data_IF_999181388323
#
_entry.id   IF_999181388323
#
_cell.length_a   1.000
_cell.length_b   1.000
_cell.length_c   1.000
_cell.angle_alpha   90.00
_cell.angle_beta   90.00
_cell.angle_gamma   90.00
#
_symmetry.space_group_name_H-M   'P 1'
#
loop_
_entity.id
_entity.type
_entity.pdbx_description
1 polymer ?
#
# COMPACT_ATOMS: atom_id res chain seq x y z
N UNK A 1 42.58 -17.03 -4.06
CA UNK A 1 42.03 -17.16 -3.25
C UNK A 1 42.16 -16.39 -2.26
N UNK A 2 42.76 -15.62 -1.85
CA UNK A 2 42.91 -14.14 -0.83
C UNK A 2 41.56 -13.90 -0.90
N UNK A 3 40.99 -13.00 -2.11
CA UNK A 3 39.73 -12.89 -2.18
C UNK A 3 38.61 -13.22 -1.83
N UNK A 4 38.34 -14.19 -1.80
CA UNK A 4 37.31 -15.46 -1.73
C UNK A 4 37.02 -15.86 0.15
N UNK A 5 38.16 -15.44 0.96
CA UNK A 5 38.26 -15.78 2.09
C UNK A 5 37.50 -14.16 2.32
N UNK A 6 38.23 -13.44 2.03
CA UNK A 6 37.66 -11.97 2.33
C UNK A 6 36.27 -11.73 2.20
N UNK A 7 35.70 -12.46 0.92
CA UNK A 7 33.71 -12.15 1.03
C UNK A 7 33.31 -12.88 1.92
N UNK A 8 33.80 -13.95 2.31
CA UNK A 8 33.19 -14.89 3.01
C UNK A 8 33.34 -14.42 4.63
N UNK A 9 34.08 -13.98 4.85
CA UNK A 9 34.33 -13.48 6.34
C UNK A 9 33.27 -12.70 6.54
N UNK A 10 33.57 -11.35 5.64
CA UNK A 10 32.88 -10.16 5.74
C UNK A 10 31.23 -10.49 5.40
N UNK A 11 30.75 -11.87 4.73
CA UNK A 11 29.22 -11.96 5.14
C UNK A 11 29.35 -12.35 6.57
N UNK A 12 29.87 -13.51 7.13
CA UNK A 12 29.58 -13.90 7.87
C UNK A 12 29.54 -13.03 9.22
N UNK A 13 30.35 -11.80 9.28
CA UNK A 13 30.45 -11.12 10.40
C UNK A 13 29.04 -10.27 10.14
N UNK A 14 28.56 -10.16 8.86
CA UNK A 14 27.92 -9.07 8.45
C UNK A 14 26.22 -10.37 9.17
N UNK A 15 26.28 -11.46 8.91
CA UNK A 15 25.11 -12.34 9.56
C UNK A 15 25.29 -12.33 11.22
N UNK A 16 26.51 -12.24 11.87
CA UNK A 16 27.06 -12.39 12.84
C UNK A 16 26.34 -11.14 13.44
N UNK A 17 26.31 -9.57 13.08
CA UNK A 17 25.81 -8.53 13.81
C UNK A 17 24.78 -8.15 13.31
N UNK A 18 23.66 -9.37 12.54
CA UNK A 18 22.44 -8.94 12.03
C UNK A 18 21.33 -9.76 12.99
N UNK A 19 22.11 -10.84 13.67
CA UNK A 19 21.83 -11.29 14.50
C UNK A 19 21.54 -11.14 16.08
N UNK A 20 22.34 -9.84 16.22
CA UNK A 20 22.59 -9.39 17.41
C UNK A 20 21.57 -7.86 17.11
N UNK A 21 21.04 -7.64 16.25
CA UNK A 21 20.51 -6.22 15.64
C UNK A 21 21.31 -5.46 15.46
N UNK A 22 22.60 -5.33 15.04
CA UNK A 22 23.22 -3.85 14.80
C UNK A 22 23.37 -4.64 12.54
N UNK A 23 22.86 -3.71 12.06
CA UNK A 23 22.58 -3.27 10.50
C UNK A 23 24.09 -2.48 10.61
N UNK A 24 24.81 -2.16 11.16
CA UNK A 24 25.94 -1.22 11.20
C UNK A 24 25.80 0.28 11.11
N UNK A 25 26.80 0.91 10.30
CA UNK A 25 26.23 2.48 10.50
C UNK A 25 26.10 2.93 8.83
N UNK A 26 25.44 4.19 8.64
CA UNK A 26 25.29 5.00 7.40
C UNK A 26 26.83 5.58 7.22
N UNK A 27 26.85 5.39 5.72
CA UNK A 27 28.24 6.01 5.05
C UNK A 27 27.90 7.18 4.43
N UNK A 28 26.46 7.47 4.37
CA UNK A 28 25.74 8.95 3.48
C UNK A 28 26.27 9.86 4.48
N UNK A 29 25.05 9.36 5.80
CA UNK A 29 25.23 9.98 7.28
C UNK A 29 25.57 9.89 8.71
N UNK A 30 27.05 9.12 8.41
CA UNK A 30 27.64 8.96 9.74
C UNK A 30 27.74 9.82 10.68
N UNK A 31 27.47 9.67 11.62
CA UNK A 31 27.85 8.56 12.09
C UNK A 31 26.61 7.53 12.65
N UNK A 32 25.36 8.04 12.48
CA UNK A 32 23.96 7.56 12.13
C UNK A 32 24.21 6.27 12.03
N UNK A 33 23.27 5.56 13.13
CA UNK A 33 23.49 3.92 13.08
C UNK A 33 22.01 3.79 11.67
N UNK A 34 22.19 2.67 10.96
CA UNK A 34 21.16 2.25 10.06
C UNK A 34 19.86 2.09 10.57
N UNK A 35 19.66 1.19 11.44
CA UNK A 35 18.57 0.98 12.30
C UNK A 35 17.58 2.18 12.97
N UNK A 36 18.51 3.60 13.51
CA UNK A 36 17.79 4.49 13.79
C UNK A 36 17.53 5.09 12.43
N UNK A 37 17.85 5.70 11.47
CA UNK A 37 17.27 5.94 10.12
C UNK A 37 16.01 5.55 9.85
N UNK A 38 16.07 4.01 9.54
CA UNK A 38 15.33 3.42 9.51
C UNK A 38 13.97 3.21 10.51
N UNK A 39 13.97 3.73 11.61
CA UNK A 39 13.20 3.64 12.76
C UNK A 39 12.60 5.23 12.41
N UNK A 40 13.21 6.16 12.34
CA UNK A 40 12.84 7.47 11.93
C UNK A 40 11.86 7.43 10.43
N UNK A 41 12.26 6.47 9.64
CA UNK A 41 11.17 7.06 8.65
C UNK A 41 10.48 5.73 8.51
N UNK A 42 10.21 4.73 8.91
CA UNK A 42 8.98 4.14 8.82
C UNK A 42 7.76 4.04 9.15
N UNK A 43 7.76 4.82 10.59
CA UNK A 43 6.45 5.21 10.47
C UNK A 43 5.70 6.69 9.36
N UNK A 44 6.53 6.86 8.76
CA UNK A 44 5.83 8.06 7.50
C UNK A 44 5.37 7.37 6.71
N UNK A 45 6.26 6.38 5.81
CA UNK A 45 5.79 5.39 5.39
C UNK A 45 4.25 4.54 5.97
N UNK A 46 4.20 4.04 6.74
CA UNK A 46 3.09 3.37 7.79
C UNK A 46 1.94 4.19 7.54
N UNK A 47 2.20 5.81 7.92
CA UNK A 47 1.26 6.54 8.01
C UNK A 47 0.38 7.16 6.71
N UNK A 48 1.16 7.28 5.59
CA UNK A 48 0.79 7.58 4.69
C UNK A 48 0.04 6.50 3.66
N UNK A 49 0.83 5.07 3.97
CA UNK A 49 0.21 3.66 2.79
C UNK A 49 -0.80 3.30 3.44
N UNK A 50 -0.60 2.92 4.77
CA UNK A 50 -1.63 2.45 5.75
C UNK A 50 -3.37 2.46 5.42
N UNK A 51 -3.16 3.92 5.81
CA UNK A 51 -4.64 4.44 5.32
C UNK A 51 -4.69 5.07 4.05
N UNK A 52 -4.40 4.86 3.20
CA UNK A 52 -4.09 4.92 1.76
C UNK A 52 -4.73 3.59 1.27
N UNK A 53 -4.45 3.02 1.66
CA UNK A 53 -4.64 1.21 1.44
C UNK A 53 -5.76 0.76 1.86
N UNK A 54 -6.56 0.81 3.01
CA UNK A 54 -7.77 0.93 3.77
C UNK A 54 -8.83 1.93 2.94
N UNK A 55 -8.55 3.25 3.00
CA UNK A 55 -9.48 3.88 2.34
C UNK A 55 -9.47 3.55 0.82
N UNK A 56 -9.02 2.99 -0.06
CA UNK A 56 -9.00 3.07 -1.17
C UNK A 56 -9.43 1.66 -1.16
N UNK A 57 -8.91 0.50 -0.46
CA UNK A 57 -9.99 -0.45 -0.59
C UNK A 57 -11.21 -0.70 -0.30
N UNK A 58 -12.02 0.01 0.77
CA UNK A 58 -13.18 0.13 0.98
C UNK A 58 -13.89 1.28 0.17
N UNK A 59 -13.29 2.37 -0.53
CA UNK A 59 -14.68 3.48 -1.75
C UNK A 59 -14.44 2.76 -2.67
N UNK A 60 -13.04 1.81 -3.19
CA UNK A 60 -13.16 0.84 -4.59
C UNK A 60 -14.40 -0.36 -4.35
N UNK A 61 -14.47 -0.95 -3.47
CA UNK A 61 -15.10 -1.64 -3.40
C UNK A 61 -16.52 -1.66 -3.29
N UNK A 62 -17.01 -0.51 -3.28
CA UNK A 62 -18.04 0.15 -2.98
C UNK A 62 -18.68 0.58 -3.74
N UNK A 63 -18.00 1.54 -4.85
CA UNK A 63 -17.85 2.04 -5.35
C UNK A 63 -18.38 0.86 -6.90
N UNK A 64 -17.40 0.06 -6.25
CA UNK A 64 -17.25 -1.19 -7.68
C UNK A 64 -18.43 -1.78 -7.67
N UNK A 65 -19.51 -2.21 -6.82
CA UNK A 65 -20.30 -2.93 -6.22
C UNK A 65 -21.34 -2.28 -7.05
N UNK A 66 -21.41 -0.68 -6.42
CA UNK A 66 -22.70 0.18 -6.80
C UNK A 66 -22.79 0.56 -8.14
N UNK A 67 -21.32 0.20 -9.03
CA UNK A 67 -21.68 0.50 -10.25
C UNK A 67 -22.19 -0.74 -10.85
N UNK A 68 -21.83 -1.65 -10.54
CA UNK A 68 -22.17 -2.84 -11.54
C UNK A 68 -23.52 -3.29 -10.75
N UNK A 69 -24.51 -2.69 -9.64
CA UNK A 69 -25.47 -2.80 -9.44
C UNK A 69 -26.21 -2.02 -10.21
N UNK A 70 -25.84 -0.67 -10.84
CA UNK A 70 -26.64 0.34 -11.33
C UNK A 70 -26.49 -0.18 -12.91
N UNK A 71 -25.70 -0.70 -13.42
CA UNK A 71 -25.59 -1.20 -14.31
C UNK A 71 -25.79 -0.27 -15.94
N UNK A 72 -26.12 -0.61 -16.89
CA UNK A 72 -26.39 0.52 -17.83
C UNK A 72 -25.09 1.43 -18.19
N UNK A 73 -25.56 2.29 -18.80
CA UNK A 73 -24.52 3.69 -18.69
C UNK A 73 -23.74 4.30 -17.57
N UNK A 74 -24.48 4.26 -16.63
CA UNK A 74 -23.38 4.15 -15.09
C UNK A 74 -22.67 3.53 -14.94
N UNK A 75 -22.55 1.97 -15.00
CA UNK A 75 -21.33 1.09 -15.13
C UNK A 75 -20.37 1.11 -16.35
N UNK A 76 -20.85 1.38 -16.82
CA UNK A 76 -19.83 1.54 -18.67
C UNK A 76 -19.08 2.74 -17.59
N UNK A 77 -19.60 3.82 -18.19
CA UNK A 77 -18.24 5.52 -17.93
C UNK A 77 -17.59 5.10 -16.45
N UNK A 78 -18.44 4.19 -15.30
CA UNK A 78 -17.53 4.19 -14.06
C UNK A 78 -16.40 3.43 -13.97
N UNK A 79 -16.70 2.38 -15.13
CA UNK A 79 -15.65 1.03 -15.01
C UNK A 79 -14.64 1.91 -16.13
N UNK A 80 -15.01 2.47 -16.97
CA UNK A 80 -13.67 2.83 -17.56
C UNK A 80 -12.90 3.95 -16.66
N UNK A 81 -13.45 4.85 -16.02
CA UNK A 81 -12.90 5.54 -15.15
C UNK A 81 -12.19 5.01 -14.29
N UNK A 82 -12.36 3.69 -13.15
CA UNK A 82 -11.50 2.65 -12.54
C UNK A 82 -10.60 2.72 -13.58
N UNK A 83 -10.76 2.28 -14.80
CA UNK A 83 -9.88 1.08 -15.29
C UNK A 83 -8.67 1.89 -15.78
N UNK A 84 -9.19 3.65 -15.96
CA UNK A 84 -8.27 4.48 -16.50
C UNK A 84 -7.02 4.89 -15.23
N UNK A 85 -7.74 4.97 -13.66
CA UNK A 85 -7.36 5.09 -12.59
C UNK A 85 -6.08 3.68 -12.62
N UNK A 86 -6.53 2.70 -12.36
CA UNK A 86 -5.96 1.56 -12.22
C UNK A 86 -4.45 0.83 -13.46
N UNK A 87 -4.79 1.92 -14.34
CA UNK A 87 -3.71 1.63 -15.03
C UNK A 87 -2.64 2.70 -15.13
N UNK A 88 -3.13 3.70 -14.49
CA UNK A 88 -1.77 5.23 -13.82
C UNK A 88 -0.99 4.59 -12.98
N UNK A 89 0.43 4.60 -13.06
CA UNK A 89 1.35 4.49 -12.15
C UNK A 89 1.48 5.44 -10.64
N UNK A 90 1.58 5.40 -9.83
CA UNK A 90 1.03 5.97 -8.62
C UNK A 90 2.05 7.43 -8.50
N UNK A 91 3.10 6.68 -9.10
CA UNK A 91 4.10 7.97 -9.09
C UNK A 91 3.79 9.07 -10.75
N UNK A 92 3.26 8.57 -11.76
CA UNK A 92 2.65 9.44 -12.81
C UNK A 92 1.23 10.14 -12.20
N UNK A 93 0.80 9.49 -11.58
CA UNK A 93 -0.75 10.56 -11.12
C UNK A 93 0.33 11.74 -9.40
N UNK A 94 1.36 11.12 -9.03
CA UNK A 94 1.69 11.99 -8.41
C UNK A 94 2.31 13.49 -8.61
N UNK A 95 3.07 13.33 -9.59
CA UNK A 95 3.73 14.09 -10.64
C UNK A 95 2.38 15.13 -11.16
N UNK A 96 1.35 14.85 -11.51
CA UNK A 96 0.08 15.46 -12.25
C UNK A 96 -0.44 16.11 -10.98
N UNK A 97 -1.07 15.19 -9.88
CA UNK A 97 -1.48 15.85 -8.91
C UNK A 97 -0.39 17.59 -8.30
N UNK A 98 1.13 16.62 -8.41
CA UNK A 98 1.82 17.86 -7.82
C UNK A 98 1.89 19.04 -8.77
N UNK A 99 1.81 19.03 -10.02
CA UNK A 99 1.92 20.07 -11.00
C UNK A 99 0.48 20.66 -10.76
N UNK A 100 -0.32 19.77 -10.88
CA UNK A 100 -1.74 20.77 -10.74
C UNK A 100 -1.96 21.46 -9.47
N UNK A 101 -1.69 21.22 -8.49
CA UNK A 101 -2.30 21.40 -7.02
C UNK A 101 -1.04 22.46 -6.41
N UNK A 102 0.46 22.07 -6.89
CA UNK A 102 1.44 22.76 -6.17
C UNK A 102 1.87 23.56 -6.46
N UNK A 103 1.98 23.70 -8.73
CA UNK A 103 2.53 24.69 -9.44
C UNK A 103 1.77 25.58 -10.26
N UNK A 104 0.75 24.82 -11.09
CA UNK A 104 -0.40 25.73 -11.65
C UNK A 104 -1.59 26.51 -10.49
N UNK A 105 -1.94 25.78 -9.27
CA UNK A 105 -2.88 26.15 -8.62
C UNK A 105 -1.91 25.81 -7.45
N UNK A 106 -1.36 27.36 -6.60
CA UNK A 106 -0.59 26.68 -5.32
C UNK A 106 -1.47 26.67 -4.21
N UNK A 107 -2.08 25.51 -4.37
CA UNK A 107 -3.29 25.09 -2.94
C UNK A 107 -2.64 24.55 -2.35
N UNK A 108 -1.15 23.34 -2.65
CA UNK A 108 -0.67 22.37 -1.88
C UNK A 108 1.02 22.86 -1.02
N UNK A 109 1.30 22.34 -1.02
CA UNK A 109 3.27 22.15 -0.92
C UNK A 109 3.32 21.42 -1.95
N UNK A 110 4.84 21.74 -2.51
CA UNK A 110 5.29 20.59 -3.05
C UNK A 110 6.34 19.70 -2.74
N UNK A 111 6.87 19.92 -1.38
CA UNK A 111 7.66 18.58 -0.97
C UNK A 111 7.45 18.52 0.72
N UNK A 112 8.04 17.55 1.20
CA UNK A 112 8.15 17.38 2.39
C UNK A 112 7.15 16.56 3.08
N UNK A 113 7.24 16.72 4.47
CA UNK A 113 6.47 15.85 5.34
C UNK A 113 6.02 17.56 5.98
N UNK A 114 6.28 18.53 5.99
CA UNK A 114 5.75 19.70 7.10
C UNK A 114 6.81 20.87 6.42
N UNK A 115 6.54 22.07 6.93
CA UNK A 115 6.96 22.85 6.24
C UNK A 115 8.50 23.08 7.44
N UNK A 116 9.36 23.66 6.16
CA UNK A 116 10.88 23.59 6.75
C UNK A 116 10.99 24.82 7.63
N UNK A 117 11.81 24.50 8.65
CA UNK A 117 12.07 25.13 9.99
C UNK A 117 10.91 25.00 11.42
N UNK A 118 10.06 24.21 10.82
CA UNK A 118 9.13 23.87 11.55
C UNK A 118 9.40 22.73 12.80
N UNK A 119 9.81 22.76 14.00
CA UNK A 119 10.35 21.49 15.01
C UNK A 119 8.84 21.33 15.45
N UNK A 120 8.82 19.83 15.50
CA UNK A 120 7.93 18.82 15.74
C UNK A 120 7.50 18.92 17.24
N UNK A 121 6.21 19.42 17.20
CA UNK A 121 5.96 19.75 18.81
C UNK A 121 4.39 19.54 18.28
N UNK A 122 3.40 18.91 19.32
CA UNK A 122 1.91 18.13 19.29
C UNK A 122 1.53 19.82 19.42
N UNK A 123 0.86 20.90 18.48
CA UNK A 123 0.25 21.66 18.54
C UNK A 123 -0.78 21.47 17.34
N UNK A 124 -1.85 21.98 17.23
CA UNK A 124 -2.87 22.37 16.14
C UNK A 124 -2.70 22.51 14.70
N UNK A 125 -1.36 23.68 14.98
CA UNK A 125 -0.63 23.83 13.95
C UNK A 125 -0.09 23.22 13.05
N UNK A 126 0.77 22.70 13.68
CA UNK A 126 1.64 21.26 13.29
C UNK A 126 1.33 20.63 12.77
N UNK A 127 -0.21 19.94 13.60
CA UNK A 127 -0.52 18.59 12.19
C UNK A 127 -1.60 19.27 11.44
N UNK A 128 -1.83 20.54 11.35
CA UNK A 128 -2.50 20.91 10.11
C UNK A 128 -1.56 20.73 9.18
N UNK A 129 -0.03 21.51 9.22
CA UNK A 129 0.87 21.74 8.50
C UNK A 129 1.49 19.90 8.04
N UNK A 130 1.17 19.08 8.66
CA UNK A 130 1.71 18.08 8.39
C UNK A 130 0.28 17.73 7.41
N UNK A 131 -0.77 17.10 7.67
CA UNK A 131 -1.96 17.40 7.34
C UNK A 131 -2.04 17.53 5.79
N UNK A 132 -1.27 18.95 5.50
CA UNK A 132 -1.42 19.89 4.27
C UNK A 132 -0.21 19.15 3.27
N UNK A 133 0.68 18.88 3.67
CA UNK A 133 1.82 18.24 2.80
C UNK A 133 1.33 16.33 2.39
N UNK A 134 0.72 16.16 3.79
CA UNK A 134 0.28 14.51 3.50
C UNK A 134 -0.68 14.67 2.42
N UNK A 135 -2.00 15.49 2.21
CA UNK A 135 -3.00 15.36 0.82
C UNK A 135 -2.64 14.96 -0.51
N UNK A 136 -1.68 15.69 -1.24
CA UNK A 136 -1.46 14.96 -2.34
C UNK A 136 -0.73 13.80 -2.28
N UNK A 137 0.53 13.40 -1.70
CA UNK A 137 0.63 12.22 -1.33
C UNK A 137 -0.28 10.70 -1.44
N UNK A 138 -1.12 11.75 -0.13
CA UNK A 138 -2.08 10.32 0.37
C UNK A 138 -3.11 10.58 -1.18
N UNK A 139 -3.42 11.35 -2.02
CA UNK A 139 -4.59 11.08 -2.73
C UNK A 139 -4.31 10.65 -3.88
N UNK A 140 -3.05 10.64 -4.46
CA UNK A 140 -2.18 9.80 -5.72
C UNK A 140 -2.04 8.36 -5.06
N UNK A 141 -2.28 7.96 -4.19
CA UNK A 141 -2.27 6.97 -4.02
C UNK A 141 -3.72 5.73 -3.51
N UNK A 142 -4.77 6.92 -3.16
CA UNK A 142 -6.09 6.01 -2.91
C UNK A 142 -6.41 6.50 -4.18
N UNK A 143 -6.49 6.97 -4.88
CA UNK A 143 -7.07 7.08 -6.74
C UNK A 143 -6.73 6.05 -7.09
N UNK A 144 -5.49 5.61 -7.73
CA UNK A 144 -5.14 4.36 -8.04
C UNK A 144 -5.54 3.12 -7.23
N UNK A 145 -5.21 3.01 -5.76
CA UNK A 145 -6.09 1.89 -5.28
C UNK A 145 -7.58 2.00 -5.56
N UNK A 146 -8.50 3.06 -5.35
CA UNK A 146 -9.75 2.84 -5.75
C UNK A 146 -9.59 2.06 -7.03
N UNK A 147 -9.18 2.99 -8.24
CA UNK A 147 -9.60 2.46 -9.46
C UNK A 147 -9.12 0.96 -9.12
N UNK A 148 -8.36 0.10 -8.88
CA UNK A 148 -8.07 -0.88 -9.00
C UNK A 148 -9.10 -2.40 -8.13
N UNK A 149 -9.32 -1.75 -6.98
CA UNK A 149 -10.13 -2.41 -5.85
C UNK A 149 -12.05 -2.34 -6.55
N UNK A 150 -12.09 -1.09 -7.35
CA UNK A 150 -13.71 -0.90 -8.15
C UNK A 150 -13.36 -1.97 -9.46
N UNK A 151 -12.19 -2.10 -10.12
CA UNK A 151 -12.60 -3.04 -11.52
C UNK A 151 -12.32 -4.35 -10.86
N UNK A 152 -11.96 -5.14 -9.59
CA UNK A 152 -11.88 -6.19 -9.19
C UNK A 152 -13.10 -6.52 -8.21
N UNK A 153 -14.08 -5.46 -7.72
CA UNK A 153 -14.87 -5.90 -6.93
C UNK A 153 -15.91 -5.83 -7.94
N UNK A 154 -16.36 -4.94 -9.40
CA UNK A 154 -17.19 -4.86 -10.06
C UNK A 154 -17.16 -6.54 -10.79
N UNK A 155 -16.30 -7.04 -11.03
CA UNK A 155 -16.21 -8.18 -11.74
C UNK A 155 -16.87 -9.31 -10.90
N UNK A 156 -16.36 -9.28 -9.57
CA UNK A 156 -17.04 -10.15 -8.38
C UNK A 156 -18.85 -9.92 -8.27
N UNK A 157 -19.15 -8.59 -8.62
CA UNK A 157 -20.49 -8.03 -8.19
C UNK A 157 -21.22 -8.91 -9.73
N UNK A 158 -20.74 -8.30 -10.77
CA UNK A 158 -21.36 -9.31 -12.30
C UNK A 158 -21.45 -10.68 -11.73
N UNK A 159 -20.82 -10.87 -11.35
CA UNK A 159 -20.69 -12.75 -11.37
C UNK A 159 -22.02 -12.82 -10.24
N UNK A 160 -21.63 -12.30 -8.71
CA UNK A 160 -23.18 -12.32 -8.10
C UNK A 160 -24.21 -11.71 -8.78
N UNK A 161 -24.56 -10.91 -8.97
CA UNK A 161 -26.05 -10.20 -9.68
C UNK A 161 -26.72 -11.75 -10.74
N UNK A 162 -25.48 -12.69 -11.03
CA UNK A 162 -26.57 -13.61 -11.71
C UNK A 162 -26.82 -14.77 -11.03
N UNK A 163 -26.52 -14.85 -9.83
CA UNK A 163 -26.91 -15.70 -8.68
C UNK A 163 -28.34 -15.79 -8.28
N UNK A 164 -28.66 -17.28 -8.09
CA UNK A 164 -30.14 -17.48 -8.01
C UNK A 164 -31.00 -16.76 -6.73
N UNK A 165 -30.01 -16.65 -5.63
CA UNK A 165 -30.55 -15.90 -4.76
C UNK A 165 -30.61 -14.24 -4.75
N UNK A 166 -30.18 -13.85 -5.61
CA UNK A 166 -30.54 -12.30 -5.93
C UNK A 166 -31.77 -11.94 -6.64
N UNK A 167 -31.78 -13.36 -7.59
CA UNK A 167 -33.38 -13.60 -8.20
C UNK A 167 -34.72 -13.92 -7.70
N UNK A 168 -34.16 -14.71 -6.52
CA UNK A 168 -34.94 -15.12 -5.34
C UNK A 168 -35.64 -13.65 -4.51
N UNK A 169 -34.41 -12.98 -4.08
CA UNK A 169 -34.61 -11.77 -3.47
C UNK A 169 -35.65 -10.47 -3.95
N UNK A 170 -35.25 -10.41 -5.04
CA UNK A 170 -35.99 -9.56 -5.94
C UNK A 170 -37.29 -9.72 -6.30
N UNK A 171 -37.71 -11.25 -6.56
CA UNK A 171 -39.08 -11.59 -6.79
C UNK A 171 -40.13 -11.44 -5.22
N UNK A 172 -39.27 -11.66 -4.36
CA UNK A 172 -39.79 -11.56 -3.05
C UNK A 172 -40.00 -9.84 -2.71
N UNK A 173 -39.95 -9.00 -3.23
CA UNK A 173 -39.68 -7.64 -3.42
C UNK A 173 -38.70 -6.97 -2.23
N UNK A 174 -37.56 -7.75 -1.69
CA UNK A 174 -36.62 -7.46 -0.92
C UNK A 174 -35.51 -6.02 -1.48
N UNK A 175 -36.18 -4.96 -0.58
CA UNK A 175 -34.82 -3.46 -1.02
C UNK A 175 -33.66 -3.86 -1.29
N UNK A 176 -33.22 -2.77 -2.60
CA UNK A 176 -32.53 -3.09 -3.45
C UNK A 176 -31.16 -2.71 -2.22
N UNK A 177 -30.94 -2.24 -1.26
CA UNK A 177 -29.95 -1.75 -0.66
C UNK A 177 -29.46 -2.94 0.17
N UNK A 178 -30.64 -3.98 0.46
CA UNK A 178 -30.56 -5.36 1.38
C UNK A 178 -30.37 -5.97 0.60
N UNK A 179 -29.98 -5.88 -1.26
CA UNK A 179 -29.71 -6.55 -2.14
C UNK A 179 -28.38 -6.64 -2.54
N UNK A 180 -28.14 -5.27 -2.64
CA UNK A 180 -26.65 -4.70 -2.55
C UNK A 180 -25.25 -4.94 -1.69
N UNK A 181 -25.91 -5.01 0.15
CA UNK A 181 -25.25 -5.58 0.75
C UNK A 181 -24.95 -7.20 0.71
N UNK A 182 -25.87 -8.11 0.51
CA UNK A 182 -25.83 -8.87 0.12
C UNK A 182 -24.85 -9.49 -0.67
N UNK A 183 -24.93 -8.82 -2.53
CA UNK A 183 -23.73 -9.08 -3.49
C UNK A 183 -22.48 -8.68 -2.61
N UNK A 184 -22.26 -7.59 -2.05
CA UNK A 184 -21.34 -7.05 -1.83
C UNK A 184 -20.56 -7.82 -0.41
N UNK A 185 -21.21 -8.82 0.11
CA UNK A 185 -20.78 -9.26 1.13
C UNK A 185 -20.20 -10.55 0.82
N UNK A 186 -20.83 -11.22 -0.49
CA UNK A 186 -20.51 -12.59 -1.00
C UNK A 186 -19.31 -12.17 -1.74
N UNK A 187 -19.47 -11.48 -2.50
CA UNK A 187 -18.50 -10.78 -3.40
C UNK A 187 -16.76 -10.46 -2.48
N UNK A 188 -17.05 -9.87 -1.18
CA UNK A 188 -15.80 -9.62 -0.71
C UNK A 188 -14.77 -10.51 -0.17
N UNK A 189 -15.20 -11.96 -0.24
CA UNK A 189 -14.08 -13.25 0.25
C UNK A 189 -12.88 -12.48 -0.40
N UNK A 190 -13.02 -12.40 -2.14
CA UNK A 190 -11.36 -12.94 -3.01
C UNK A 190 -10.73 -10.96 -2.42
N UNK A 191 -11.64 -9.85 -2.08
CA UNK A 191 -11.39 -8.57 -1.82
C UNK A 191 -10.42 -8.51 -0.52
N UNK A 192 -10.80 -9.36 0.39
CA UNK A 192 -10.28 -9.41 1.55
C UNK A 192 -8.79 -10.00 1.42
N UNK A 193 -8.86 -11.23 0.80
CA UNK A 193 -7.44 -11.47 0.33
C UNK A 193 -6.51 -10.44 -0.41
N UNK A 194 -7.13 -9.85 -1.48
CA UNK A 194 -6.02 -8.62 -2.13
C UNK A 194 -6.09 -7.75 -0.79
N UNK A 195 -6.56 -7.34 -0.29
CA UNK A 195 -6.40 -6.43 1.33
C UNK A 195 -5.13 -6.37 1.62
N UNK A 196 -4.91 -8.22 2.42
CA UNK A 196 -4.27 -8.45 2.80
C UNK A 196 -2.59 -8.78 2.08
N UNK A 197 -2.44 -8.91 0.75
CA UNK A 197 -1.80 -8.51 -0.29
C UNK A 197 -0.98 -7.35 -0.24
N UNK A 198 -1.87 -6.42 -0.13
CA UNK A 198 -1.78 -4.72 -0.74
C UNK A 198 -0.74 -4.70 1.19
N UNK A 199 -1.80 -5.01 2.02
CA UNK A 199 -0.38 -4.80 3.30
C UNK A 199 0.52 -5.10 3.54
N UNK A 200 0.71 -6.10 2.58
CA UNK A 200 1.94 -6.83 2.98
C UNK A 200 3.26 -6.42 1.74
N UNK A 201 2.69 -5.78 1.01
CA UNK A 201 3.53 -4.82 0.02
C UNK A 201 3.72 -3.80 0.61
N UNK A 202 3.32 -2.98 1.69
CA UNK A 202 3.23 -1.63 2.24
C UNK A 202 4.51 -0.85 2.39
N UNK A 203 5.34 -1.58 2.53
CA UNK A 203 6.70 -1.21 2.64
C UNK A 203 7.62 -1.02 1.57
N UNK A 204 7.32 -2.03 0.25
CA UNK A 204 8.00 -1.26 -0.83
C UNK A 204 7.07 -0.84 -2.06
N UNK A 205 5.82 -0.72 -1.90
CA UNK A 205 4.54 -0.22 -2.56
C UNK A 205 4.50 1.22 -3.28
N UNK A 206 4.85 2.52 -2.23
CA UNK A 206 4.86 3.68 -2.93
C UNK A 206 6.07 4.83 -3.29
N UNK A 207 7.41 4.02 -2.90
CA UNK A 207 8.62 4.14 -2.97
C UNK A 207 8.69 5.82 -3.92
N UNK A 208 8.42 5.36 -5.00
CA UNK A 208 8.19 6.16 -6.18
C UNK A 208 7.64 8.20 -5.30
N UNK A 209 6.50 7.54 -5.08
CA UNK A 209 5.45 8.80 -4.74
C UNK A 209 6.10 9.45 -3.61
N UNK A 210 6.79 8.85 -2.37
CA UNK A 210 7.49 9.28 -1.68
C UNK A 210 8.41 10.48 -2.28
N UNK A 211 9.75 9.70 -3.07
CA UNK A 211 10.49 10.34 -3.77
C UNK A 211 10.34 11.49 -4.51
N UNK A 212 8.83 11.43 -5.44
CA UNK A 212 8.36 12.80 -6.47
C UNK A 212 7.75 13.48 -4.83
N UNK A 213 7.11 13.85 -3.82
CA UNK A 213 7.28 14.70 -2.94
C UNK A 213 7.99 15.00 -1.67
N UNK A 214 9.40 14.43 -1.99
CA UNK A 214 10.20 14.34 -1.10
C UNK A 214 9.72 13.98 0.08
N UNK A 215 8.83 12.83 0.51
CA UNK A 215 8.21 12.63 2.03
C UNK A 215 9.37 11.73 2.43
N UNK A 216 8.85 12.24 4.11
CA UNK A 216 10.39 11.73 4.73
C UNK A 216 10.48 10.07 5.46
N UNK A 217 10.20 9.49 4.00
CA UNK A 217 9.64 7.84 4.14
C UNK A 217 11.05 7.05 3.97
N UNK A 218 10.34 5.72 4.30
CA UNK A 218 11.62 4.15 3.63
C UNK A 218 11.93 4.61 2.76
N UNK A 219 10.94 4.96 1.16
CA UNK A 219 11.24 4.99 0.07
C UNK A 219 12.24 6.07 -0.34
N UNK A 220 12.13 7.40 -0.09
CA UNK A 220 12.71 8.33 -0.34
C UNK A 220 14.27 8.22 0.44
N UNK A 221 14.31 7.41 1.77
CA UNK A 221 15.61 7.23 2.43
C UNK A 221 16.27 6.17 1.33
N UNK A 222 15.42 4.95 1.00
CA UNK A 222 16.17 4.12 0.00
C UNK A 222 16.74 4.71 -1.61
N UNK A 223 16.14 5.84 -1.69
CA UNK A 223 16.38 6.21 -3.15
C UNK A 223 17.65 7.48 -2.44
N UNK A 224 17.66 8.28 -1.79
CA UNK A 224 19.02 8.63 -0.96
C UNK A 224 20.19 7.91 -1.08
N UNK A 225 20.05 6.61 -0.42
CA UNK A 225 20.70 6.07 0.07
C UNK A 225 21.61 5.04 -1.21
N UNK A 226 20.95 4.66 -2.22
CA UNK A 226 21.38 4.70 -3.59
C UNK A 226 22.20 5.69 -4.10
N UNK A 227 21.84 6.84 -3.86
CA UNK A 227 22.66 8.37 -4.83
C UNK A 227 23.64 8.59 -4.08
N UNK A 228 23.82 8.16 -2.96
CA UNK A 228 24.75 8.24 -2.09
C UNK A 228 26.35 6.94 -2.27
N UNK A 229 26.00 5.85 -2.30
CA UNK A 229 26.05 4.36 -2.16
C UNK A 229 26.54 3.79 -1.08
N UNK A 230 25.50 4.21 -0.36
CA UNK A 230 25.28 3.50 1.06
C UNK A 230 24.63 2.64 1.56
N UNK A 231 25.80 1.70 0.95
CA UNK A 231 25.72 0.15 1.33
C UNK A 231 25.25 -0.40 2.70
N UNK A 232 25.51 -0.19 3.64
CA UNK A 232 25.05 -0.48 5.08
C UNK A 232 23.15 -0.09 4.74
N UNK A 233 23.27 0.86 4.42
CA UNK A 233 21.40 1.19 4.14
C UNK A 233 20.97 0.76 3.65
N UNK A 234 21.07 0.91 2.54
CA UNK A 234 20.62 -0.09 1.19
C UNK A 234 20.48 -1.12 1.46
N UNK A 235 21.41 -2.22 2.14
CA UNK A 235 21.22 -3.77 2.68
C UNK A 235 20.40 -3.69 3.62
N UNK A 236 20.30 -2.48 5.14
CA UNK A 236 18.99 -2.76 5.57
C UNK A 236 17.98 -2.53 5.38
N UNK A 237 17.63 -1.27 4.53
CA UNK A 237 16.20 -1.28 4.01
C UNK A 237 15.84 -2.47 3.23
N UNK A 238 16.52 -2.96 2.60
CA UNK A 238 16.47 -4.28 1.43
C UNK A 238 15.63 -5.22 2.38
N UNK A 239 16.24 -5.69 3.32
CA UNK A 239 16.24 -6.67 4.37
C UNK A 239 14.69 -6.41 5.39
N UNK A 240 14.68 -5.01 5.68
CA UNK A 240 13.85 -4.87 6.34
C UNK A 240 12.25 -5.01 5.38
N UNK A 241 11.91 -4.58 4.18
CA UNK A 241 11.41 -5.05 3.11
C UNK A 241 10.79 -6.19 3.03
N UNK A 242 12.35 -7.25 2.55
CA UNK A 242 12.05 -8.71 2.66
C UNK A 242 11.49 -9.42 3.83
N UNK A 243 11.74 -8.90 4.73
CA UNK A 243 11.38 -9.63 5.98
C UNK A 243 9.72 -9.14 6.28
N UNK A 244 9.12 -7.97 5.84
CA UNK A 244 8.24 -7.60 6.27
C UNK A 244 7.31 -8.02 4.94
N UNK A 245 7.53 -8.40 3.62
CA UNK A 245 6.75 -8.97 2.93
C UNK A 245 6.69 -10.45 2.94
N UNK A 246 7.41 -10.74 3.26
CA UNK A 246 7.87 -12.35 3.63
C UNK A 246 6.41 -13.02 4.74
N UNK A 247 6.74 -11.88 6.15
CA UNK A 247 6.00 -12.19 7.47
C UNK A 247 4.56 -11.48 6.95
N UNK A 248 4.22 -10.55 6.16
CA UNK A 248 2.58 -10.63 5.61
C UNK A 248 2.61 -11.75 5.14
N UNK A 249 3.19 -12.03 3.90
CA UNK A 249 2.95 -13.70 3.18
C UNK A 249 2.48 -14.63 4.02
N UNK A 250 3.59 -15.09 5.23
CA UNK A 250 3.19 -15.92 6.00
C UNK A 250 1.82 -15.86 6.91
N UNK A 251 1.90 -14.14 7.44
CA UNK A 251 0.31 -14.10 7.84
C UNK A 251 -0.88 -14.62 7.16
N UNK A 252 -1.01 -14.31 6.16
CA UNK A 252 -1.75 -14.67 5.27
C UNK A 252 -2.47 -15.84 4.49
N UNK A 253 -1.23 -16.43 4.83
CA UNK A 253 -1.25 -18.10 4.39
C UNK A 253 -1.56 -18.43 5.72
N UNK A 254 -1.48 -18.25 6.84
CA UNK A 254 -2.23 -18.47 8.39
C UNK A 254 -3.40 -18.59 8.42
N UNK A 255 -3.94 -17.47 7.85
CA UNK A 255 -5.19 -16.57 7.94
C UNK A 255 -5.53 -18.05 6.74
N UNK A 256 -5.65 -17.84 5.75
CA UNK A 256 -6.21 -19.07 4.74
C UNK A 256 -6.68 -20.09 5.87
N UNK A 257 -5.29 -20.80 6.03
CA UNK A 257 -5.79 -22.26 6.68
C UNK A 257 -6.65 -21.88 8.17
N UNK A 258 -6.78 -21.07 8.44
CA UNK A 258 -7.49 -20.92 9.46
C UNK A 258 -9.41 -20.27 9.07
N UNK A 259 -9.04 -19.67 8.03
CA UNK A 259 -10.77 -19.15 7.37
C UNK A 259 -11.54 -20.19 6.49
N UNK A 260 -10.59 -20.80 5.84
CA UNK A 260 -11.11 -21.89 4.60
C UNK A 260 -11.05 -23.41 5.45
N UNK A 261 -12.11 -23.44 5.31
CA UNK A 261 -11.87 -25.15 6.26
C UNK A 261 -12.18 -26.08 4.47
N UNK A 262 -12.35 -25.61 3.97
CA UNK A 262 -12.26 -25.95 2.73
C UNK A 262 -10.76 -26.31 2.17
N UNK A 263 -9.65 -25.79 1.80
CA UNK A 263 -8.53 -25.79 2.23
C UNK A 263 -7.96 -26.73 3.42
N UNK A 264 -8.16 -26.78 4.04
CA UNK A 264 -7.94 -28.05 5.07
C UNK A 264 -8.45 -29.45 4.56
N UNK A 265 -9.46 -29.72 3.85
CA UNK A 265 -10.30 -30.59 3.61
C UNK A 265 -9.00 -31.42 2.54
N UNK A 266 -8.96 -30.79 1.41
CA UNK A 266 -8.44 -30.97 0.54
C UNK A 266 -6.95 -31.74 0.84
N UNK A 267 -6.39 -31.09 1.44
CA UNK A 267 -4.85 -30.99 2.17
C UNK A 267 -5.22 -32.51 3.31
N UNK A 268 -6.37 -32.79 3.64
CA UNK A 268 -6.59 -34.57 4.57
C UNK A 268 -6.64 -35.24 3.54
N UNK A 269 -7.07 -35.40 2.42
CA UNK A 269 -7.80 -36.16 1.22
C UNK A 269 -6.71 -36.95 0.40
N UNK A 270 -5.64 -35.43 0.52
CA UNK A 270 -4.07 -36.44 -0.04
C UNK A 270 -3.10 -37.51 0.68
N UNK A 271 -3.94 -38.10 1.62
CA UNK A 271 -3.33 -38.81 2.42
C UNK A 271 -3.67 -40.01 2.40
#
# INVERSE_FOLDING_TARGET
VGWEMCIRDRFLNYLGNLLRGDLGTSFGNYPAKVADLIAASLPWTVALQLPAILLGWILGNWLGVLAAYRGGWVDRWAFLGFLALSNIPYYCLAILLLYLFSVALPLFPSFGGYAPGTTPHLSLGFVLNVLHHYTLPFLSLVLVLIGGQAVGMRSMAIYELSADYVHYQRSLGVDDRRIVRSIFRNAMLPQITGLALAIGSLVGGALLTEVVFSYPGIGSLLFTAIRQNDYPLIQGITLLVTVAVLAANFIIDLTYGLIDPRVRAAQVGER
#
